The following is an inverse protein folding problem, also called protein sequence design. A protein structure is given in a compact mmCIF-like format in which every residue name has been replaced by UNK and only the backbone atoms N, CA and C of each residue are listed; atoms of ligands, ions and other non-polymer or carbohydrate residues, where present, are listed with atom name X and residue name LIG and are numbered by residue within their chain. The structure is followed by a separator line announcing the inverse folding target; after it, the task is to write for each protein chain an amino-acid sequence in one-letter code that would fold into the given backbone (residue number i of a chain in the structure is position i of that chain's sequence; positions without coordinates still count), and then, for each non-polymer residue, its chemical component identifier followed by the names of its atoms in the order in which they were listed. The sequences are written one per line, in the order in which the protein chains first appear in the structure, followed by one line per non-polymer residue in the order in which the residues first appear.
data_IF_792819545122
#
_entry.id   IF_792819545122
#
_cell.length_a   1.000
_cell.length_b   1.000
_cell.length_c   1.000
_cell.angle_alpha   90.00
_cell.angle_beta   90.00
_cell.angle_gamma   90.00
#
_symmetry.space_group_name_H-M   'P 1'
#
loop_
_entity.id
_entity.type
_entity.pdbx_description
1 polymer ?
#
# COMPACT_ATOMS: atom_id res chain seq x y z
N UNK A 1 23.51 -24.11 -9.20
CA UNK A 1 23.63 -23.57 -7.84
C UNK A 1 22.53 -22.06 -7.82
N UNK A 2 21.49 -22.06 -6.98
CA UNK A 2 20.78 -21.34 -7.59
C UNK A 2 21.01 -20.66 -6.51
N UNK A 3 21.63 -19.46 -6.23
CA UNK A 3 21.05 -18.29 -5.47
C UNK A 3 19.96 -18.01 -4.78
N UNK A 4 19.81 -18.08 -3.13
CA UNK A 4 18.47 -17.48 -2.90
C UNK A 4 18.20 -16.00 -3.25
N UNK A 5 17.70 -15.84 -4.04
CA UNK A 5 16.99 -14.16 -4.02
C UNK A 5 16.32 -14.37 -2.68
N UNK A 6 16.87 -13.55 -1.62
CA UNK A 6 15.91 -13.11 -0.36
C UNK A 6 15.36 -11.72 -0.65
N UNK A 7 13.77 -11.89 0.05
CA UNK A 7 13.14 -11.03 -0.13
C UNK A 7 13.28 -9.80 0.28
N UNK A 8 14.05 -9.05 -0.52
CA UNK A 8 14.11 -7.61 -0.33
C UNK A 8 12.94 -6.99 0.25
N UNK A 9 12.74 -7.13 1.92
CA UNK A 9 11.77 -6.06 1.79
C UNK A 9 11.50 -4.46 1.71
N UNK A 10 11.06 -4.66 0.10
CA UNK A 10 11.19 -2.91 -0.47
C UNK A 10 10.55 -1.91 0.32
N UNK A 11 11.28 -0.97 1.05
CA UNK A 11 11.19 -0.07 1.71
C UNK A 11 10.78 1.31 0.96
N UNK A 12 10.41 1.61 -0.53
CA UNK A 12 10.81 2.61 -1.05
C UNK A 12 9.31 3.07 -1.05
N UNK A 13 8.21 2.16 -0.38
CA UNK A 13 6.59 3.02 -0.51
C UNK A 13 6.87 3.79 1.20
N UNK A 14 7.18 3.49 2.06
CA UNK A 14 7.70 3.79 3.18
C UNK A 14 8.75 4.63 3.65
N UNK A 15 9.59 5.08 2.53
CA UNK A 15 10.50 6.17 2.42
C UNK A 15 9.59 7.01 1.75
N UNK A 16 9.03 7.23 0.30
CA UNK A 16 7.79 8.17 -0.08
C UNK A 16 7.35 8.56 0.74
N UNK A 17 6.96 8.10 1.90
CA UNK A 17 5.24 8.65 2.74
C UNK A 17 6.62 9.26 3.58
N UNK A 18 7.60 8.74 4.13
CA UNK A 18 8.37 9.49 5.11
C UNK A 18 8.90 11.38 4.86
N UNK A 19 9.84 10.75 3.42
CA UNK A 19 10.31 11.28 2.68
C UNK A 19 9.81 13.31 1.85
N UNK A 20 8.35 12.85 1.53
CA UNK A 20 7.79 13.68 1.12
C UNK A 20 6.57 14.22 1.94
N UNK A 21 6.25 13.97 3.01
CA UNK A 21 5.39 13.92 3.86
C UNK A 21 5.93 14.20 5.47
N UNK A 22 6.51 13.92 5.86
CA UNK A 22 7.26 13.78 7.28
C UNK A 22 8.53 15.10 7.09
N UNK A 23 9.82 14.80 6.70
CA UNK A 23 10.57 15.51 6.38
C UNK A 23 10.42 17.21 5.81
N UNK A 24 9.68 17.31 4.78
CA UNK A 24 9.68 19.13 4.29
C UNK A 24 8.85 19.62 5.49
N UNK A 25 8.25 19.46 6.97
CA UNK A 25 7.66 20.04 7.84
C UNK A 25 8.26 19.26 9.62
N UNK A 26 9.02 18.46 9.50
CA UNK A 26 9.53 18.02 11.25
C UNK A 26 10.80 17.62 10.68
N UNK A 27 11.17 17.62 9.51
CA UNK A 27 12.80 16.91 9.42
C UNK A 27 14.08 17.68 9.93
N UNK A 28 13.57 19.04 10.01
CA UNK A 28 14.50 20.21 10.88
C UNK A 28 14.19 20.21 12.49
N UNK A 29 12.86 20.09 12.85
CA UNK A 29 12.54 20.02 14.22
C UNK A 29 13.47 19.49 15.10
N UNK A 30 13.88 19.98 15.95
CA UNK A 30 14.33 18.84 16.88
C UNK A 30 13.06 18.01 17.73
N UNK A 31 13.38 16.36 18.21
CA UNK A 31 12.65 15.64 18.28
C UNK A 31 11.77 16.42 20.03
N UNK A 32 12.49 16.70 20.38
CA UNK A 32 11.72 17.78 22.04
C UNK A 32 10.38 18.51 21.56
N UNK A 33 10.64 19.10 20.69
CA UNK A 33 10.12 20.37 20.12
C UNK A 33 8.76 19.92 19.32
N UNK A 34 8.64 18.73 19.19
CA UNK A 34 7.65 17.65 18.18
C UNK A 34 6.55 17.68 18.97
N UNK A 35 5.84 19.02 19.95
CA UNK A 35 4.56 18.48 20.42
C UNK A 35 3.29 18.67 20.16
N UNK A 36 2.35 18.66 21.23
CA UNK A 36 0.68 18.35 20.36
C UNK A 36 0.51 20.18 19.36
N UNK A 37 0.81 21.18 19.78
CA UNK A 37 0.63 21.85 18.15
C UNK A 37 1.48 22.27 17.22
N UNK A 38 3.18 21.10 17.11
CA UNK A 38 3.68 20.97 16.10
C UNK A 38 2.66 20.11 15.23
N UNK A 39 2.27 18.90 15.93
CA UNK A 39 1.59 17.56 15.55
C UNK A 39 0.56 17.98 14.65
N UNK A 40 -0.43 19.06 15.49
CA UNK A 40 -1.38 19.75 14.46
C UNK A 40 -1.72 20.11 13.25
N UNK A 41 -0.36 21.25 13.23
CA UNK A 41 0.01 22.17 12.59
C UNK A 41 0.21 21.27 11.15
N UNK A 42 1.20 20.16 11.83
CA UNK A 42 1.47 19.10 10.62
C UNK A 42 0.43 18.66 10.08
N UNK A 43 -0.67 18.03 10.91
CA UNK A 43 -1.68 17.58 10.35
C UNK A 43 -2.44 17.96 9.52
N UNK A 44 -2.62 19.31 9.55
CA UNK A 44 -3.40 20.35 8.89
C UNK A 44 -3.08 20.36 7.74
N UNK A 45 -1.07 21.00 7.56
CA UNK A 45 -0.50 21.11 6.25
C UNK A 45 -0.91 19.00 5.50
N UNK A 46 -1.07 18.12 6.21
CA UNK A 46 -0.91 16.76 5.95
C UNK A 46 -2.16 16.93 5.01
N UNK A 47 -3.32 17.35 5.12
CA UNK A 47 -4.93 17.03 4.90
C UNK A 47 -4.93 17.62 3.99
N UNK A 48 -3.98 19.01 3.45
CA UNK A 48 -3.79 19.72 2.21
C UNK A 48 -3.06 19.06 0.84
N UNK A 49 -2.47 17.92 1.52
CA UNK A 49 -1.46 17.07 0.16
C UNK A 49 -2.27 15.43 -0.10
N UNK A 50 -2.63 14.87 0.84
CA UNK A 50 -3.22 13.64 0.71
C UNK A 50 -4.54 13.35 1.25
N UNK A 51 -5.39 12.56 0.86
CA UNK A 51 -6.71 11.90 1.04
C UNK A 51 -6.01 11.46 2.40
N UNK A 52 -7.43 11.71 3.61
CA UNK A 52 -7.60 11.23 4.89
C UNK A 52 -6.72 9.49 4.81
N UNK A 53 -7.21 8.42 3.69
CA UNK A 53 -6.41 7.11 4.36
C UNK A 53 -4.70 7.65 4.04
N UNK A 54 -4.54 8.00 3.23
CA UNK A 54 -2.61 8.12 3.15
C UNK A 54 -1.95 8.84 4.18
N UNK A 55 -2.99 9.74 4.59
CA UNK A 55 -2.66 10.51 5.88
C UNK A 55 -2.65 10.00 6.87
N UNK A 56 -3.57 9.18 7.47
CA UNK A 56 -3.43 7.98 8.29
C UNK A 56 -2.25 6.93 8.67
N UNK A 57 -1.85 6.39 7.36
CA UNK A 57 -0.10 5.73 6.53
C UNK A 57 1.02 6.64 7.09
N UNK A 58 0.83 7.61 6.58
CA UNK A 58 1.83 8.67 7.32
C UNK A 58 2.07 8.82 8.92
N UNK A 59 0.90 8.84 9.59
CA UNK A 59 0.60 9.24 10.30
C UNK A 59 1.32 7.86 11.23
N UNK A 60 0.96 6.81 11.29
CA UNK A 60 1.52 5.99 11.47
C UNK A 60 2.78 5.83 11.67
N UNK A 61 3.40 5.64 10.47
CA UNK A 61 5.27 5.79 10.18
C UNK A 61 5.71 7.14 10.95
N UNK A 62 5.27 8.15 11.18
CA UNK A 62 5.76 9.39 12.21
C UNK A 62 5.92 8.78 13.46
N UNK A 63 4.37 8.08 13.62
CA UNK A 63 3.84 7.96 15.06
C UNK A 63 5.20 6.29 15.70
N UNK A 64 5.56 5.50 14.87
CA UNK A 64 6.42 4.25 14.98
C UNK A 64 8.40 4.69 14.85
N UNK A 65 7.96 5.89 14.37
CA UNK A 65 9.89 6.45 14.00
C UNK A 65 9.72 7.13 15.42
N UNK A 66 8.83 8.40 16.18
CA UNK A 66 8.32 8.83 17.38
C UNK A 66 8.99 7.37 19.07
N UNK A 67 8.00 6.19 18.34
CA UNK A 67 8.60 5.44 19.20
C UNK A 67 9.72 4.84 19.30
N UNK A 68 10.65 4.86 18.11
CA UNK A 68 12.00 4.28 18.19
C UNK A 68 12.30 5.27 19.30
N UNK A 69 12.51 5.95 18.78
CA UNK A 69 13.01 7.88 19.44
C UNK A 69 12.97 7.39 21.32
N UNK A 70 11.70 6.83 21.86
CA UNK A 70 11.25 6.40 23.09
C UNK A 70 12.20 5.18 23.69
N UNK A 71 11.85 4.46 22.68
CA UNK A 71 12.82 3.08 23.29
C UNK A 71 14.56 3.56 23.25
N UNK A 72 14.90 4.51 22.64
CA UNK A 72 16.29 4.66 22.39
C UNK A 72 16.86 5.68 23.72
N UNK A 73 15.59 6.24 24.58
CA UNK A 73 15.86 6.99 25.12
C UNK A 73 15.70 8.37 24.82
N UNK A 74 15.73 8.84 23.75
CA UNK A 74 15.92 10.38 23.22
C UNK A 74 14.25 10.84 23.64
N UNK A 75 13.16 10.75 23.82
CA UNK A 75 12.09 10.74 24.14
C UNK A 75 11.85 10.08 25.14
N UNK A 76 11.40 10.55 26.01
CA UNK A 76 10.35 10.81 27.35
C UNK A 76 9.05 9.39 26.95
N UNK A 77 8.53 10.14 25.78
CA UNK A 77 7.26 9.69 25.42
C UNK A 77 7.32 9.83 23.99
N UNK A 78 6.11 9.27 23.43
CA UNK A 78 5.53 9.64 22.08
C UNK A 78 4.23 10.73 21.90
N UNK A 79 4.58 11.58 21.55
CA UNK A 79 4.16 12.62 21.37
C UNK A 79 2.41 12.08 20.55
N UNK A 80 2.44 11.44 19.27
CA UNK A 80 1.45 11.13 18.58
C UNK A 80 0.54 9.98 19.60
N UNK A 81 1.15 9.36 20.72
CA UNK A 81 0.21 8.59 21.53
C UNK A 81 -0.25 9.20 22.94
N UNK A 82 0.76 9.93 23.30
CA UNK A 82 0.80 10.85 24.92
C UNK A 82 -0.45 11.86 23.83
N UNK A 83 -1.01 12.80 23.36
CA UNK A 83 -1.84 13.72 23.37
C UNK A 83 -3.08 13.56 23.00
N UNK A 84 -4.21 12.99 23.70
CA UNK A 84 -5.14 12.72 23.75
C UNK A 84 -6.40 13.23 22.36
N UNK A 85 -5.66 14.67 22.43
CA UNK A 85 -6.66 15.79 21.38
C UNK A 85 -5.44 15.60 20.37
N UNK A 86 -4.42 14.84 19.97
CA UNK A 86 -4.27 14.79 18.43
C UNK A 86 -4.10 13.50 18.17
N UNK A 87 -5.33 13.32 17.02
CA UNK A 87 -5.54 11.56 16.77
C UNK A 87 -5.35 12.13 15.37
N UNK A 88 -4.98 11.13 14.28
CA UNK A 88 -4.98 10.59 12.92
C UNK A 88 -6.29 10.70 12.73
N UNK A 89 -6.48 11.36 11.58
CA UNK A 89 -8.00 11.43 10.87
C UNK A 89 -7.95 10.15 9.96
N UNK A 90 -8.64 9.56 10.63
CA UNK A 90 -9.93 8.13 10.67
C UNK A 90 -10.28 8.42 9.00
N UNK A 91 -10.48 7.67 7.65
CA UNK A 91 -11.60 7.51 6.87
C UNK A 91 -13.07 7.58 7.24
N UNK A 92 -13.79 9.23 6.98
CA UNK A 92 -14.78 8.91 7.00
C UNK A 92 -16.04 7.72 6.97
N UNK A 93 -15.72 6.83 6.20
CA UNK A 93 -16.40 5.95 5.90
C UNK A 93 -15.40 5.06 5.30
N UNK A 94 -14.86 3.46 5.56
CA UNK A 94 -14.65 2.48 4.31
C UNK A 94 -15.33 2.26 3.58
N UNK A 95 -15.15 2.77 2.22
CA UNK A 95 -15.04 2.55 0.80
C UNK A 95 -15.17 0.90 0.68
N UNK A 96 -16.61 0.38 1.45
CA UNK A 96 -16.12 -1.08 1.03
C UNK A 96 -16.63 -1.20 -0.60
N UNK A 97 -15.84 -2.33 -1.26
CA UNK A 97 -15.46 -2.00 -3.06
C UNK A 97 -16.89 -3.35 -2.92
N UNK A 98 -17.25 -2.75 -3.76
CA UNK A 98 -19.18 -3.38 -4.12
C UNK A 98 -18.43 -4.55 -5.05
N UNK A 99 -18.93 -5.44 -5.35
CA UNK A 99 -18.61 -6.74 -6.29
C UNK A 99 -19.19 -6.11 -7.59
N UNK A 100 -19.29 -6.34 -8.87
CA UNK A 100 -19.46 -5.66 -10.11
C UNK A 100 -21.02 -6.77 -10.23
N UNK A 101 -21.82 -6.13 -10.96
CA UNK A 101 -23.10 -7.47 -11.67
C UNK A 101 -22.59 -7.68 -12.60
N UNK A 102 -23.31 -9.44 -12.33
CA UNK A 102 -22.90 -9.89 -13.93
C UNK A 102 -22.84 -9.66 -15.03
N UNK A 103 -24.23 -8.18 -15.29
CA UNK A 103 -24.27 -7.57 -16.52
C UNK A 103 -23.01 -6.26 -16.28
N UNK A 104 -22.72 -5.73 -15.39
CA UNK A 104 -21.17 -5.41 -15.51
C UNK A 104 -20.04 -5.60 -16.59
N UNK A 105 -19.99 -7.25 -15.51
CA UNK A 105 -18.59 -7.83 -15.73
C UNK A 105 -18.76 -8.45 -17.53
N UNK A 106 -20.08 -8.55 -18.13
CA UNK A 106 -20.57 -8.71 -19.24
C UNK A 106 -19.89 -7.61 -20.21
N UNK A 107 -20.25 -6.68 -19.86
CA UNK A 107 -20.37 -5.14 -21.02
C UNK A 107 -18.54 -4.76 -20.31
N UNK A 108 -17.85 -4.89 -19.30
CA UNK A 108 -16.65 -4.55 -19.50
C UNK A 108 -15.76 -5.51 -20.27
N UNK A 109 -16.04 -7.24 -20.31
CA UNK A 109 -15.38 -7.85 -20.79
C UNK A 109 -15.36 -7.39 -22.67
N UNK A 110 -16.87 -7.30 -22.99
CA UNK A 110 -17.41 -6.82 -24.69
C UNK A 110 -16.57 -5.91 -24.38
N UNK A 111 -16.15 -4.77 -23.94
CA UNK A 111 -15.85 -3.16 -24.34
C UNK A 111 -14.33 -3.56 -24.43
N UNK A 112 -13.38 -4.42 -23.86
CA UNK A 112 -12.22 -4.91 -24.02
C UNK A 112 -11.73 -5.21 -25.43
N UNK A 113 -10.47 -5.51 -25.54
CA UNK A 113 -10.01 -6.10 -27.02
C UNK A 113 -9.55 -7.58 -26.59
N UNK A 114 -9.79 -8.67 -27.52
CA UNK A 114 -9.94 -10.24 -26.62
C UNK A 114 -9.08 -10.13 -26.37
N UNK A 115 -8.06 -10.19 -26.42
CA UNK A 115 -6.48 -10.42 -25.57
C UNK A 115 -6.21 -10.29 -24.17
N UNK A 116 -7.31 -9.51 -23.91
CA UNK A 116 -7.56 -9.07 -22.57
C UNK A 116 -9.13 -9.70 -21.71
N UNK A 117 -9.98 -10.31 -22.67
CA UNK A 117 -10.77 -10.94 -22.11
C UNK A 117 -10.61 -11.41 -20.91
N UNK A 118 -9.68 -12.83 -20.69
CA UNK A 118 -9.04 -13.54 -20.05
C UNK A 118 -8.65 -12.94 -18.20
N UNK A 119 -8.03 -12.13 -18.67
CA UNK A 119 -8.01 -11.18 -17.45
C UNK A 119 -9.02 -11.19 -16.59
N UNK A 120 -10.24 -10.84 -17.20
CA UNK A 120 -11.97 -10.63 -16.66
C UNK A 120 -11.86 -11.65 -16.09
N UNK A 121 -12.13 -13.03 -17.33
CA UNK A 121 -12.74 -14.33 -16.81
C UNK A 121 -11.95 -14.42 -15.38
N UNK A 122 -10.67 -14.78 -15.32
CA UNK A 122 -9.83 -15.34 -14.58
C UNK A 122 -9.71 -14.51 -12.90
N UNK A 123 -10.24 -13.05 -12.93
CA UNK A 123 -10.28 -12.14 -12.29
C UNK A 123 -11.65 -12.57 -11.39
N UNK A 124 -12.87 -12.35 -12.25
CA UNK A 124 -14.36 -13.21 -11.53
C UNK A 124 -14.16 -14.31 -10.93
N UNK A 125 -13.64 -15.54 -12.02
CA UNK A 125 -13.77 -16.92 -11.80
C UNK A 125 -12.95 -16.86 -10.80
N UNK A 126 -11.57 -17.02 -10.99
CA UNK A 126 -10.62 -17.55 -9.62
C UNK A 126 -10.33 -16.53 -8.76
N UNK A 127 -10.57 -15.22 -8.66
CA UNK A 127 -10.41 -14.41 -7.40
C UNK A 127 -9.13 -13.67 -7.53
N UNK A 128 -8.22 -13.80 -8.88
CA UNK A 128 -6.78 -13.81 -8.78
C UNK A 128 -7.01 -12.08 -8.86
N UNK A 129 -5.44 -11.76 -7.76
CA UNK A 129 -4.81 -10.21 -7.74
C UNK A 129 -4.16 -10.11 -9.08
N UNK A 130 -4.79 -8.89 -10.14
CA UNK A 130 -3.95 -8.29 -10.92
C UNK A 130 -2.66 -9.00 -10.94
N UNK A 131 -1.81 -8.97 -10.18
CA UNK A 131 -0.15 -9.87 -10.87
C UNK A 131 -0.53 -10.91 -10.44
N UNK A 132 -1.07 -12.01 -10.17
CA UNK A 132 -1.15 -13.25 -10.14
C UNK A 132 -1.57 -13.13 -11.99
N UNK A 133 -2.94 -12.79 -12.15
CA UNK A 133 -3.12 -12.78 -13.66
C UNK A 133 -2.52 -12.73 -14.73
N UNK A 134 -1.22 -11.21 -14.48
CA UNK A 134 -0.68 -10.93 -15.76
C UNK A 134 0.55 -12.08 -14.90
N UNK A 135 0.85 -12.88 -13.81
CA UNK A 135 1.65 -13.63 -13.96
C UNK A 135 1.67 -15.31 -14.68
N UNK A 136 0.47 -15.42 -14.97
CA UNK A 136 0.35 -17.03 -15.42
C UNK A 136 0.91 -16.88 -17.02
N UNK A 137 1.66 -17.97 -17.43
CA UNK A 137 1.76 -18.74 -18.30
C UNK A 137 1.18 -19.46 -18.84
N UNK A 138 1.32 -20.28 -20.14
CA UNK A 138 0.37 -21.44 -20.86
C UNK A 138 0.73 -23.03 -19.66
N UNK A 139 1.83 -22.77 -19.34
CA UNK A 139 2.23 -24.05 -18.56
C UNK A 139 1.25 -24.29 -17.32
N UNK A 140 0.49 -23.05 -16.83
CA UNK A 140 0.07 -23.37 -15.39
C UNK A 140 -1.47 -23.50 -15.84
N UNK A 141 -1.42 -23.91 -17.07
CA UNK A 141 -2.83 -24.56 -17.04
C UNK A 141 -3.11 -26.20 -17.47
N UNK A 142 -3.81 -26.63 -16.26
CA UNK A 142 -4.18 -28.04 -16.63
C UNK A 142 -5.16 -28.53 -16.89
N UNK A 143 -5.10 -28.12 -18.41
CA UNK A 143 -7.08 -28.50 -19.30
C UNK A 143 -7.43 -29.59 -18.93
N UNK A 144 -6.96 -30.83 -18.96
CA UNK A 144 -7.49 -32.17 -18.34
C UNK A 144 -7.73 -32.30 -17.42
N UNK A 145 -7.35 -31.43 -16.16
CA UNK A 145 -7.49 -31.37 -14.70
C UNK A 145 -8.71 -30.49 -14.20
N UNK A 146 -8.93 -29.37 -15.56
CA UNK A 146 -9.41 -27.95 -15.38
C UNK A 146 -8.92 -27.49 -13.93
N UNK A 147 -7.48 -27.15 -13.98
CA UNK A 147 -6.98 -26.85 -12.44
C UNK A 147 -6.04 -25.48 -13.24
N UNK A 148 -6.18 -24.40 -12.44
CA UNK A 148 -4.48 -23.58 -12.74
C UNK A 148 -3.74 -23.25 -11.68
N UNK A 149 -2.88 -23.18 -11.99
CA UNK A 149 -1.51 -23.51 -10.95
C UNK A 149 -0.56 -21.95 -10.78
N UNK A 150 -1.63 -21.13 -9.80
CA UNK A 150 -0.55 -19.57 -9.53
C UNK A 150 0.68 -19.97 -8.98
N UNK A 151 1.75 -19.72 -9.19
CA UNK A 151 3.10 -19.98 -9.56
C UNK A 151 3.81 -19.09 -9.10
N UNK A 152 3.43 -17.79 -10.08
CA UNK A 152 4.07 -16.69 -9.76
C UNK A 152 3.64 -15.04 -9.84
N UNK A 153 3.82 -14.05 -9.56
CA UNK A 153 2.68 -12.78 -9.48
C UNK A 153 4.17 -11.79 -10.05
N UNK A 154 3.02 -11.08 -10.61
CA UNK A 154 4.20 -9.43 -11.39
C UNK A 154 3.88 -8.78 -10.19
N UNK A 155 5.05 -7.68 -10.40
CA UNK A 155 4.78 -6.79 -9.22
C UNK A 155 5.55 -5.72 -10.16
N UNK A 156 4.61 -4.39 -10.33
CA UNK A 156 5.62 -3.30 -10.81
C UNK A 156 6.24 -2.61 -9.82
N UNK A 157 7.50 -2.26 -9.87
CA UNK A 157 8.02 -0.99 -9.51
C UNK A 157 8.36 0.07 -10.29
N UNK A 158 9.83 0.73 -9.63
CA UNK A 158 9.50 1.83 -10.55
C UNK A 158 10.48 2.13 -11.66
N UNK A 159 11.01 1.31 -12.14
CA UNK A 159 11.99 0.62 -13.17
C UNK A 159 11.32 -0.78 -14.21
N UNK A 160 9.90 -0.65 -13.80
CA UNK A 160 9.39 -1.84 -14.82
C UNK A 160 8.16 -3.07 -14.25
N UNK A 161 8.04 -3.88 -14.74
CA UNK A 161 7.49 -5.03 -14.42
C UNK A 161 8.30 -6.11 -13.96
N UNK A 162 8.34 -6.49 -12.57
CA UNK A 162 9.56 -7.81 -12.39
C UNK A 162 8.61 -8.99 -11.78
N UNK A 163 9.01 -10.55 -12.35
CA UNK A 163 8.40 -11.39 -11.96
C UNK A 163 8.84 -11.72 -10.47
N UNK A 164 7.87 -11.53 -9.49
CA UNK A 164 7.95 -12.26 -8.60
C UNK A 164 7.42 -13.63 -8.28
N UNK A 165 8.25 -14.72 -7.62
CA UNK A 165 8.17 -16.09 -6.96
C UNK A 165 7.41 -15.87 -5.81
#
# INVERSE_FOLDING_TARGET
MAEPVGRTIDGRPMRSKIWNHNMPFLGESALRDIDAAALRAWTTQLLTRVEAPTAQVIWIHLSTILEAAVDDARLLKNPCKAHRTVKSRKPSKKRRAKAWSRSTVAAVRAGLQERYHIAVDLGVGLGLRQGEAFGLGEADFGFDAAVVHIRRQLRRDSKGAVPAR
#
